data_IF_679200804196
#
_entry.id   IF_679200804196
#
_cell.length_a   1.000
_cell.length_b   1.000
_cell.length_c   1.000
_cell.angle_alpha   90.00
_cell.angle_beta   90.00
_cell.angle_gamma   90.00
#
_symmetry.space_group_name_H-M   'P 1'
#
loop_
_entity.id
_entity.type
_entity.pdbx_description
1 polymer ?
#
# COMPACT_ATOMS: atom_id res chain seq x y z
N UNK A 1 -10.84 -16.58 12.87
CA UNK A 1 -9.81 -17.10 12.23
C UNK A 1 -8.48 -16.80 12.30
N UNK A 2 -7.22 -17.20 12.45
CA UNK A 2 -6.06 -16.10 12.49
C UNK A 2 -5.61 -16.68 11.06
N UNK A 3 -4.99 -15.75 10.14
CA UNK A 3 -5.34 -15.70 8.96
C UNK A 3 -3.54 -16.07 9.15
N UNK A 4 -2.63 -17.15 7.97
CA UNK A 4 -1.61 -17.11 8.32
C UNK A 4 -0.82 -16.38 7.16
N UNK A 5 0.32 -15.94 7.00
CA UNK A 5 1.02 -14.89 6.28
C UNK A 5 1.07 -15.83 4.66
N UNK A 6 1.42 -16.89 4.83
CA UNK A 6 0.98 -17.78 3.50
C UNK A 6 -0.45 -17.75 2.92
N UNK A 7 -1.24 -17.23 3.34
CA UNK A 7 -3.12 -17.23 2.86
C UNK A 7 -2.69 -15.77 2.30
N UNK A 8 -1.99 -14.75 3.32
CA UNK A 8 -2.22 -13.46 2.59
C UNK A 8 -1.30 -12.62 1.87
N UNK A 9 -0.09 -13.61 1.54
CA UNK A 9 0.46 -13.84 0.75
C UNK A 9 -0.05 -14.31 -1.06
N UNK A 10 -0.80 -15.18 -0.86
CA UNK A 10 -1.65 -16.00 -1.96
C UNK A 10 -2.79 -15.59 -2.14
N UNK A 11 -3.21 -14.46 -1.21
CA UNK A 11 -4.09 -13.17 -1.52
C UNK A 11 -3.98 -11.67 -2.58
N UNK A 12 -2.49 -11.51 -1.82
CA UNK A 12 -2.14 -10.77 -2.27
C UNK A 12 -1.47 -10.67 -4.33
N UNK A 13 -1.10 -11.98 -4.26
CA UNK A 13 -0.77 -11.98 -5.63
C UNK A 13 -2.05 -12.12 -6.59
N UNK A 14 -2.79 -13.03 -5.89
CA UNK A 14 -4.35 -12.64 -6.90
C UNK A 14 -4.91 -11.44 -7.02
N UNK A 15 -4.51 -10.02 -6.04
CA UNK A 15 -4.80 -8.59 -6.70
C UNK A 15 -3.65 -8.39 -7.52
N UNK A 16 -2.37 -8.36 -7.59
CA UNK A 16 -1.36 -8.09 -8.76
C UNK A 16 -1.80 -8.50 -9.95
N UNK A 17 -2.36 -9.41 -10.42
CA UNK A 17 -3.17 -10.27 -11.87
C UNK A 17 -3.93 -8.98 -12.10
N UNK A 18 -5.01 -8.66 -11.28
CA UNK A 18 -5.45 -7.40 -11.31
C UNK A 18 -4.83 -6.02 -11.57
N UNK A 19 -4.21 -5.95 -11.17
CA UNK A 19 -3.26 -4.20 -10.75
C UNK A 19 -1.82 -4.71 -10.18
N UNK A 20 -1.07 -4.90 -11.10
CA UNK A 20 0.39 -5.46 -11.39
C UNK A 20 1.15 -3.81 -10.88
N UNK A 21 2.01 -5.00 -9.81
CA UNK A 21 2.79 -3.24 -9.11
C UNK A 21 3.78 -3.12 -10.18
N UNK A 22 4.66 -2.19 -10.64
CA UNK A 22 6.11 -2.15 -11.45
C UNK A 22 7.13 -1.76 -10.25
N UNK A 23 7.29 -2.69 -10.17
CA UNK A 23 9.20 -2.96 -9.92
C UNK A 23 9.88 -2.00 -10.63
N UNK A 24 9.89 -1.65 -11.59
CA UNK A 24 10.72 -1.44 -12.48
C UNK A 24 12.08 -2.34 -12.54
N UNK A 25 13.29 -1.65 -12.56
CA UNK A 25 14.59 -2.28 -12.71
C UNK A 25 15.43 -1.97 -11.04
N UNK A 26 13.97 -1.95 -9.97
CA UNK A 26 14.63 -2.82 -8.84
C UNK A 26 15.24 -3.85 -7.90
N UNK A 27 16.24 -3.47 -7.23
CA UNK A 27 16.63 -5.35 -7.12
C UNK A 27 15.84 -5.35 -6.08
N UNK A 28 15.08 -5.87 -5.80
CA UNK A 28 13.47 -6.72 -5.08
C UNK A 28 13.57 -8.23 -5.37
N UNK A 29 14.02 -8.81 -4.08
CA UNK A 29 12.91 -9.85 -4.29
C UNK A 29 11.31 -9.80 -4.14
N UNK A 30 10.32 -10.19 -5.48
CA UNK A 30 9.17 -9.89 -5.42
C UNK A 30 8.39 -10.56 -3.91
N UNK A 31 8.70 -12.15 -4.21
CA UNK A 31 8.03 -12.90 -2.74
C UNK A 31 8.38 -12.15 -1.80
N UNK A 32 9.80 -12.17 -1.32
CA UNK A 32 10.49 -11.90 0.18
C UNK A 32 9.75 -10.63 0.44
N UNK A 33 10.04 -9.81 -0.58
CA UNK A 33 9.66 -8.52 -0.50
C UNK A 33 7.42 -8.48 0.11
N UNK A 34 6.77 -9.02 -0.73
CA UNK A 34 5.70 -9.87 -0.01
C UNK A 34 5.42 -9.74 1.18
N UNK A 35 6.11 -11.23 1.68
CA UNK A 35 5.97 -11.59 2.89
C UNK A 35 6.52 -10.68 4.04
N UNK A 36 7.78 -10.20 3.53
CA UNK A 36 8.49 -8.83 4.85
C UNK A 36 7.10 -7.76 5.29
N UNK A 37 6.66 -7.34 4.02
CA UNK A 37 5.55 -5.99 4.21
C UNK A 37 4.41 -7.01 4.77
N UNK A 38 3.95 -7.79 4.96
CA UNK A 38 2.56 -8.67 5.24
C UNK A 38 2.91 -8.63 6.61
N UNK A 39 3.84 -9.74 6.54
CA UNK A 39 4.42 -9.53 8.33
C UNK A 39 4.09 -8.33 9.33
N UNK A 40 5.01 -7.46 8.85
CA UNK A 40 4.55 -5.94 9.77
C UNK A 40 3.55 -6.03 9.25
N UNK A 41 2.59 -5.75 8.65
CA UNK A 41 1.46 -5.04 8.50
C UNK A 41 0.20 -6.20 9.93
N UNK A 42 0.65 -7.11 9.25
CA UNK A 42 0.32 -8.44 10.48
C UNK A 42 0.36 -7.99 12.10
N UNK A 43 1.40 -7.70 12.61
CA UNK A 43 2.32 -7.35 13.97
C UNK A 43 1.33 -5.83 14.34
N UNK A 44 1.12 -4.95 13.18
CA UNK A 44 0.47 -3.74 13.69
C UNK A 44 -1.05 -3.98 13.42
N UNK A 45 -1.76 -4.88 13.21
CA UNK A 45 -2.94 -5.61 13.53
C UNK A 45 -3.07 -5.68 14.88
N UNK A 46 -2.45 -7.14 15.47
CA UNK A 46 -2.26 -7.28 16.35
C UNK A 46 -1.79 -6.78 17.67
N UNK A 47 -1.41 -5.39 17.24
CA UNK A 47 -1.12 -4.42 18.24
C UNK A 47 -2.27 -3.28 18.31
N UNK A 48 -2.85 -3.19 17.21
CA UNK A 48 -3.86 -2.00 17.54
C UNK A 48 -5.44 -3.01 18.05
N UNK A 49 -4.99 -4.41 17.84
CA UNK A 49 -6.12 -4.84 18.36
C UNK A 49 -5.79 -5.17 19.98
N UNK A 50 -4.68 -5.18 20.18
CA UNK A 50 -4.06 -5.26 21.44
C UNK A 50 -4.68 -3.85 22.28
N UNK A 51 -4.91 -2.60 21.62
CA UNK A 51 -4.69 -1.42 22.54
C UNK A 51 -6.40 -1.36 22.99
N UNK A 52 -7.27 -1.93 22.76
CA UNK A 52 -8.58 -1.71 23.22
C UNK A 52 -9.53 -0.57 22.28
N UNK A 53 -9.09 -0.90 21.41
CA UNK A 53 -10.00 0.51 19.95
C UNK A 53 -11.35 -0.86 20.07
N UNK A 54 -12.35 -0.35 19.61
CA UNK A 54 -13.74 -0.99 19.31
C UNK A 54 -12.84 -1.28 17.88
N UNK A 55 -13.91 -2.21 17.04
CA UNK A 55 -13.49 -2.67 15.43
C UNK A 55 -14.27 -1.46 14.38
N UNK A 56 -14.55 -0.72 14.72
CA UNK A 56 -14.64 0.65 14.19
C UNK A 56 -13.40 2.00 13.80
N UNK A 57 -12.44 1.94 15.58
CA UNK A 57 -11.80 2.52 15.13
C UNK A 57 -10.84 1.99 14.65
N UNK A 58 -10.28 0.49 14.67
CA UNK A 58 -9.31 0.08 13.82
C UNK A 58 -9.25 0.29 12.52
N UNK A 59 -10.46 0.15 11.88
CA UNK A 59 -10.73 0.62 10.39
C UNK A 59 -10.43 1.46 10.04
N UNK A 60 -11.05 2.47 11.38
CA UNK A 60 -10.43 4.16 11.02
C UNK A 60 -9.34 4.24 10.87
N UNK A 61 -8.28 3.59 11.89
CA UNK A 61 -7.27 3.50 11.90
C UNK A 61 -6.63 3.02 10.13
N UNK A 62 -7.55 2.38 9.95
CA UNK A 62 -6.30 1.60 8.34
C UNK A 62 -6.82 2.38 7.34
N UNK A 63 -8.28 3.02 7.66
CA UNK A 63 -8.70 4.11 6.05
C UNK A 63 -7.48 5.34 6.10
N UNK A 64 -7.35 5.67 7.40
CA UNK A 64 -6.23 7.08 7.48
C UNK A 64 -4.57 6.45 7.06
N UNK A 65 -4.36 5.45 7.61
CA UNK A 65 -3.00 5.13 7.14
C UNK A 65 -2.94 5.27 5.74
N UNK A 66 -3.95 4.35 5.09
CA UNK A 66 -4.07 3.81 3.51
C UNK A 66 -4.41 5.33 2.75
N UNK A 67 -4.89 6.05 3.29
CA UNK A 67 -4.92 7.73 2.96
C UNK A 67 -3.36 8.40 3.19
N UNK A 68 -2.80 8.56 4.04
CA UNK A 68 -1.60 9.08 3.87
C UNK A 68 -0.29 7.93 3.27
N UNK A 69 -0.64 6.53 3.32
CA UNK A 69 0.41 5.80 1.83
C UNK A 69 -0.36 6.37 0.52
N UNK A 70 -1.08 6.21 0.34
CA UNK A 70 -1.44 7.11 -1.34
C UNK A 70 -0.95 8.67 -1.31
N UNK A 71 -1.36 9.21 -0.40
CA UNK A 71 -0.53 10.59 -0.34
C UNK A 71 0.95 10.71 -0.44
N UNK A 72 1.40 9.80 -0.20
CA UNK A 72 3.17 9.36 0.28
C UNK A 72 3.68 9.00 -1.37
N UNK A 73 2.65 8.04 -2.03
CA UNK A 73 2.95 7.31 -2.84
C UNK A 73 2.86 8.18 -4.04
N UNK A 74 2.07 9.31 -3.96
CA UNK A 74 1.21 10.37 -5.08
C UNK A 74 2.70 11.21 -5.06
N UNK A 75 3.21 11.74 -4.10
CA UNK A 75 4.41 12.55 -3.73
C UNK A 75 5.56 12.35 -4.20
N UNK A 76 5.70 10.95 -4.57
CA UNK A 76 6.87 10.18 -4.62
C UNK A 76 6.80 9.93 -6.12
N UNK A 77 5.97 9.77 -6.81
CA UNK A 77 5.67 9.66 -7.96
C UNK A 77 5.78 11.33 -9.09
N UNK A 78 5.38 12.57 -8.14
CA UNK A 78 5.38 13.81 -8.76
C UNK A 78 6.90 13.80 -8.63
N UNK A 79 7.67 13.88 -7.53
CA UNK A 79 9.32 13.80 -7.36
C UNK A 79 10.03 13.10 -8.45
N UNK A 80 9.40 11.51 -8.52
CA UNK A 80 10.40 11.16 -9.77
C UNK A 80 9.76 11.69 -10.97
N UNK A 81 8.61 12.08 -11.72
CA UNK A 81 8.43 12.89 -12.96
C UNK A 81 9.32 14.09 -12.84
N UNK A 82 10.19 14.56 -11.72
CA UNK A 82 10.80 16.06 -11.72
C UNK A 82 11.65 15.73 -11.43
N UNK A 83 12.75 14.66 -11.38
CA UNK A 83 13.58 14.02 -11.64
C UNK A 83 14.42 13.25 -12.80
N UNK A 84 13.17 13.00 -13.77
CA UNK A 84 13.39 12.55 -15.03
C UNK A 84 12.91 14.29 -15.69
N UNK A 85 13.45 15.40 -15.16
CA UNK A 85 12.82 16.41 -16.30
C UNK A 85 11.51 16.62 -16.33
N UNK A 86 10.34 15.84 -15.93
CA UNK A 86 8.86 16.15 -16.48
C UNK A 86 8.78 16.88 -15.73
N UNK A 87 7.52 18.34 -16.49
CA UNK A 87 6.82 18.97 -15.66
C UNK A 87 5.47 18.34 -15.59
N UNK A 88 5.45 18.62 -13.95
CA UNK A 88 4.31 17.99 -13.58
C UNK A 88 2.90 18.88 -14.06
N UNK A 89 1.64 18.37 -14.47
CA UNK A 89 0.87 18.73 -14.42
C UNK A 89 0.14 18.04 -13.57
N UNK A 90 -0.72 18.39 -12.23
CA UNK A 90 -1.53 18.06 -11.19
C UNK A 90 -3.08 17.60 -11.50
N UNK A 91 -3.54 18.47 -12.25
CA UNK A 91 -4.91 18.04 -12.45
C UNK A 91 -4.70 16.77 -13.28
N UNK A 92 -3.80 16.56 -14.06
CA UNK A 92 -3.61 15.00 -14.33
C UNK A 92 -2.96 13.93 -13.43
N UNK A 93 -2.60 14.14 -12.89
CA UNK A 93 -1.96 13.64 -11.49
C UNK A 93 -2.78 13.02 -10.75
N UNK A 94 -3.86 13.87 -10.29
CA UNK A 94 -5.08 13.72 -9.40
C UNK A 94 -6.04 13.00 -10.06
N UNK A 95 -6.32 12.76 -11.11
CA UNK A 95 -7.51 12.55 -12.04
C UNK A 95 -7.81 11.20 -11.81
N UNK A 96 -6.92 10.19 -11.50
CA UNK A 96 -7.02 8.53 -11.03
C UNK A 96 -7.40 8.76 -9.82
N UNK A 97 -7.59 9.76 -8.85
CA UNK A 97 -8.50 9.66 -7.64
C UNK A 97 -9.78 10.17 -7.30
N UNK A 98 -9.93 11.13 -8.61
CA UNK A 98 -10.95 11.66 -8.64
C UNK A 98 -12.60 10.82 -9.45
N UNK A 99 -12.11 9.50 -9.82
CA UNK A 99 -13.05 9.28 -9.91
C UNK A 99 -13.50 8.06 -9.36
N UNK A 100 -14.25 7.84 -8.27
CA UNK A 100 -14.99 7.72 -7.16
C UNK A 100 -16.81 7.12 -7.53
#
# INVERSE_FOLDING_TARGET
MEVTISELTGLLEELEKEDPVDYGDLPFGEPELRGLVLTSLLERHRSLQASGLNPGDVNLTYMLTTALLVIENLVLHARLLVLQGQRIDVSALLRKYSAG
#
